data_IF_439862173648
#
_entry.id   IF_439862173648
#
_cell.length_a   1.000
_cell.length_b   1.000
_cell.length_c   1.000
_cell.angle_alpha   90.00
_cell.angle_beta   90.00
_cell.angle_gamma   90.00
#
_symmetry.space_group_name_H-M   'P 1'
#
loop_
_entity.id
_entity.type
_entity.pdbx_description
1 polymer ?
#
# COMPACT_ATOMS: atom_id res chain seq x y z
N UNK A 1 -64.25 -50.05 72.08
CA UNK A 1 -64.39 -50.80 70.58
C UNK A 1 -63.00 -49.58 69.78
N UNK A 2 -62.00 -50.18 70.33
CA UNK A 2 -61.36 -51.85 70.23
C UNK A 2 -62.03 -52.57 68.80
N UNK A 3 -60.65 -53.33 67.96
CA UNK A 3 -59.60 -53.28 68.08
C UNK A 3 -58.50 -52.85 66.50
N UNK A 4 -57.59 -52.44 66.27
CA UNK A 4 -56.28 -52.99 66.93
C UNK A 4 -54.91 -52.71 65.93
N UNK A 5 -53.80 -53.09 66.15
CA UNK A 5 -52.65 -52.55 65.86
C UNK A 5 -51.79 -53.37 65.67
N UNK A 6 -50.86 -53.43 64.40
CA UNK A 6 -49.55 -53.96 64.12
C UNK A 6 -49.47 -55.43 64.27
N UNK A 7 -48.37 -56.03 63.73
CA UNK A 7 -46.96 -55.55 63.34
C UNK A 7 -46.71 -55.84 61.51
N UNK A 8 -45.14 -55.49 60.92
CA UNK A 8 -43.93 -55.49 61.15
C UNK A 8 -42.77 -54.74 60.37
N UNK A 9 -41.70 -55.51 60.08
CA UNK A 9 -40.61 -54.77 59.38
C UNK A 9 -39.81 -56.53 58.73
N UNK A 10 -38.66 -56.31 58.43
CA UNK A 10 -37.76 -54.97 58.21
C UNK A 10 -37.37 -55.06 56.69
N UNK A 11 -36.18 -53.94 56.40
CA UNK A 11 -34.85 -53.11 56.15
C UNK A 11 -34.81 -52.09 55.58
N UNK A 12 -34.15 -51.19 56.03
CA UNK A 12 -32.48 -51.50 55.56
C UNK A 12 -32.09 -50.89 54.21
N UNK A 13 -31.14 -49.67 54.02
CA UNK A 13 -30.65 -49.13 54.87
C UNK A 13 -30.52 -47.16 54.65
N UNK A 14 -30.54 -46.16 55.41
CA UNK A 14 -29.51 -45.69 55.17
C UNK A 14 -29.07 -45.16 53.66
N UNK A 15 -28.34 -44.27 53.12
CA UNK A 15 -28.17 -42.63 54.35
C UNK A 15 -28.05 -41.38 53.54
N UNK A 16 -28.01 -40.17 54.31
CA UNK A 16 -28.00 -39.29 53.52
C UNK A 16 -27.03 -38.98 52.42
N UNK A 17 -26.98 -37.31 51.95
CA UNK A 17 -26.09 -36.38 51.24
C UNK A 17 -25.34 -37.08 50.20
N UNK A 18 -25.95 -36.04 49.20
CA UNK A 18 -24.88 -35.56 48.03
C UNK A 18 -25.78 -34.22 47.70
N UNK A 19 -25.51 -32.96 48.07
CA UNK A 19 -25.77 -31.29 47.39
C UNK A 19 -25.13 -30.29 47.35
N UNK A 20 -23.75 -31.32 46.81
CA UNK A 20 -22.18 -30.41 46.34
C UNK A 20 -21.89 -31.02 45.91
N UNK A 21 -21.76 -30.67 44.19
CA UNK A 21 -21.47 -31.71 43.06
C UNK A 21 -20.75 -31.22 41.71
N UNK A 22 -22.34 -30.14 41.55
CA UNK A 22 -22.53 -29.71 40.14
C UNK A 22 -22.10 -27.97 39.65
N UNK A 23 -21.45 -27.21 40.71
CA UNK A 23 -21.19 -26.19 40.85
C UNK A 23 -19.99 -25.79 40.62
N UNK A 24 -19.05 -26.85 40.40
CA UNK A 24 -17.45 -26.36 40.02
C UNK A 24 -16.98 -27.26 38.29
N UNK A 25 -17.76 -27.52 37.63
CA UNK A 25 -17.57 -27.32 36.41
C UNK A 25 -17.56 -26.40 35.55
N UNK A 26 -18.37 -25.50 35.14
CA UNK A 26 -18.28 -24.36 34.23
C UNK A 26 -17.36 -23.37 34.72
N UNK A 27 -17.28 -22.86 35.99
CA UNK A 27 -16.24 -21.67 36.15
C UNK A 27 -14.91 -22.23 35.67
N UNK A 28 -14.56 -22.83 35.93
CA UNK A 28 -12.86 -23.52 35.07
C UNK A 28 -12.78 -23.47 33.88
N UNK A 29 -13.49 -23.89 33.37
CA UNK A 29 -13.89 -23.63 31.52
C UNK A 29 -13.67 -21.91 31.33
N UNK A 30 -14.80 -21.45 31.61
CA UNK A 30 -15.36 -20.37 31.58
C UNK A 30 -13.84 -19.27 31.64
N UNK A 31 -12.90 -19.78 32.69
CA UNK A 31 -11.77 -18.55 33.35
C UNK A 31 -10.77 -19.05 32.65
N UNK A 32 -10.63 -20.13 31.95
CA UNK A 32 -9.83 -21.00 31.23
C UNK A 32 -9.87 -19.96 29.34
N UNK A 33 -11.17 -20.28 29.30
CA UNK A 33 -11.24 -19.34 27.69
C UNK A 33 -10.97 -18.09 27.82
N UNK A 34 -11.68 -17.27 28.53
CA UNK A 34 -11.33 -15.95 29.09
C UNK A 34 -9.92 -15.68 29.36
N UNK A 35 -8.89 -16.63 29.55
CA UNK A 35 -7.27 -16.11 29.61
C UNK A 35 -6.80 -16.64 28.37
N UNK A 36 -7.11 -17.44 27.25
CA UNK A 36 -6.89 -17.86 26.02
C UNK A 36 -7.35 -16.63 25.49
N UNK A 37 -8.40 -15.92 25.73
CA UNK A 37 -9.17 -14.68 24.80
C UNK A 37 -8.45 -13.45 24.99
N UNK A 38 -7.97 -13.40 26.03
CA UNK A 38 -6.87 -12.24 26.63
C UNK A 38 -5.63 -12.09 25.81
N UNK A 39 -5.05 -13.47 26.01
CA UNK A 39 -3.80 -13.79 24.92
C UNK A 39 -4.02 -13.60 23.65
N UNK A 40 -4.92 -14.16 22.78
CA UNK A 40 -5.27 -13.77 21.35
C UNK A 40 -5.63 -12.39 21.20
N UNK A 41 -6.45 -11.81 22.01
CA UNK A 41 -6.70 -10.31 22.30
C UNK A 41 -5.03 -9.72 21.85
N UNK A 42 -4.12 -9.91 22.89
CA UNK A 42 -3.11 -8.75 22.81
C UNK A 42 -2.64 -9.26 21.79
N UNK A 43 -2.20 -10.74 21.24
CA UNK A 43 -1.78 -10.91 19.83
C UNK A 43 -2.06 -10.26 18.66
N UNK A 44 -3.61 -10.11 18.85
CA UNK A 44 -3.87 -9.56 17.70
C UNK A 44 -4.06 -7.90 17.86
N UNK A 45 -3.83 -7.48 18.67
CA UNK A 45 -3.56 -6.19 18.92
C UNK A 45 -2.13 -5.48 18.58
N UNK A 46 -0.82 -6.54 18.85
CA UNK A 46 0.39 -6.48 18.66
C UNK A 46 0.66 -6.67 16.77
N UNK A 47 -0.39 -7.42 16.29
CA UNK A 47 -0.34 -8.06 14.94
C UNK A 47 -1.10 -6.65 14.24
N UNK A 48 -1.67 -5.98 14.63
CA UNK A 48 -2.24 -4.58 14.42
C UNK A 48 -1.74 -3.57 14.39
N UNK A 49 -1.14 -3.35 15.29
CA UNK A 49 0.27 -2.49 15.51
C UNK A 49 1.77 -2.84 14.00
N UNK A 50 2.04 -3.80 14.12
CA UNK A 50 3.18 -4.03 13.06
C UNK A 50 2.28 -3.53 12.15
N UNK A 51 1.42 -4.01 11.68
CA UNK A 51 0.41 -4.02 9.94
C UNK A 51 0.55 -2.60 9.63
N UNK A 52 -0.24 -1.81 10.35
CA UNK A 52 0.14 -0.61 10.99
C UNK A 52 1.63 0.55 10.57
N UNK A 53 2.35 0.10 11.18
CA UNK A 53 3.59 0.36 11.01
C UNK A 53 4.18 0.18 9.96
N UNK A 54 4.04 -0.92 8.96
CA UNK A 54 4.33 -1.79 7.61
C UNK A 54 3.63 -1.12 6.53
N UNK A 55 2.50 -0.67 6.78
CA UNK A 55 1.12 -0.07 5.43
C UNK A 55 1.70 1.45 5.67
N UNK A 56 2.47 2.58 7.16
CA UNK A 56 2.85 3.48 6.88
C UNK A 56 4.03 3.34 6.30
N UNK A 57 4.95 2.54 6.66
CA UNK A 57 6.81 2.67 6.38
C UNK A 57 6.54 2.42 4.74
N UNK A 58 5.49 1.34 3.94
CA UNK A 58 5.66 1.47 2.75
C UNK A 58 4.38 2.67 1.32
N UNK A 59 3.50 3.51 2.38
CA UNK A 59 3.16 4.42 1.96
C UNK A 59 3.99 5.74 1.94
N UNK A 60 4.97 6.01 2.92
CA UNK A 60 5.92 6.92 3.09
C UNK A 60 7.15 6.68 1.39
N UNK A 61 7.32 5.08 1.49
CA UNK A 61 8.45 4.80 0.51
C UNK A 61 7.94 4.83 -0.84
N UNK A 62 6.28 4.35 -1.48
CA UNK A 62 5.71 4.66 -2.39
C UNK A 62 5.26 6.61 -3.01
N UNK A 63 5.16 7.15 -1.71
CA UNK A 63 5.00 8.21 -2.05
C UNK A 63 6.53 9.29 -2.62
N UNK A 64 7.48 8.88 -1.82
CA UNK A 64 8.87 9.22 -2.39
C UNK A 64 9.34 8.58 -3.51
N UNK A 65 9.21 7.33 -3.94
CA UNK A 65 9.84 6.83 -5.26
C UNK A 65 8.63 7.29 -6.35
N UNK A 66 7.34 7.40 -6.00
CA UNK A 66 6.53 8.30 -7.25
C UNK A 66 7.00 9.76 -7.16
N UNK A 67 7.18 10.48 -6.21
CA UNK A 67 7.78 12.26 -6.35
C UNK A 67 9.29 11.99 -7.27
N UNK A 68 10.18 10.92 -6.64
CA UNK A 68 11.68 10.76 -7.69
C UNK A 68 11.22 10.57 -8.88
N UNK A 69 9.97 9.54 -9.45
CA UNK A 69 10.06 8.90 -10.61
C UNK A 69 9.11 10.37 -12.02
N UNK A 70 8.86 11.62 -10.86
CA UNK A 70 8.19 12.49 -11.41
C UNK A 70 8.97 13.73 -11.87
N UNK A 71 9.79 13.74 -11.45
CA UNK A 71 10.77 14.78 -11.26
C UNK A 71 11.34 14.53 -12.39
N UNK A 72 12.20 13.09 -12.12
CA UNK A 72 13.36 12.47 -13.64
C UNK A 72 12.70 12.33 -14.42
N UNK A 73 11.16 12.07 -14.94
CA UNK A 73 10.36 12.13 -16.23
C UNK A 73 10.15 13.39 -16.25
N UNK A 74 9.84 14.50 -15.56
CA UNK A 74 9.80 15.85 -16.35
C UNK A 74 11.02 16.71 -16.48
N UNK A 75 12.87 16.46 -15.70
CA UNK A 75 13.44 16.50 -15.87
C UNK A 75 13.93 16.44 -17.49
N UNK A 76 13.76 14.69 -17.93
CA UNK A 76 14.21 14.28 -18.86
C UNK A 76 13.15 14.97 -20.27
N UNK A 77 12.34 15.45 -19.80
CA UNK A 77 11.06 16.10 -20.54
C UNK A 77 11.56 17.38 -21.01
N UNK A 78 12.04 18.34 -19.91
CA UNK A 78 12.20 19.91 -20.26
C UNK A 78 14.27 19.58 -20.57
N UNK A 79 14.83 18.92 -20.77
CA UNK A 79 16.10 18.49 -21.33
C UNK A 79 15.71 18.51 -23.11
N UNK A 80 14.83 17.68 -23.60
CA UNK A 80 14.35 17.46 -24.90
C UNK A 80 13.78 18.64 -25.58
N UNK A 81 13.03 19.15 -24.64
CA UNK A 81 12.17 20.52 -25.09
C UNK A 81 13.19 21.33 -25.32
N UNK A 82 14.51 22.08 -24.41
CA UNK A 82 15.61 22.73 -24.18
C UNK A 82 16.19 22.31 -25.71
N UNK A 83 16.89 20.83 -25.79
CA UNK A 83 17.55 20.54 -27.23
C UNK A 83 16.65 21.32 -28.43
N UNK A 84 15.13 21.12 -28.50
CA UNK A 84 14.20 21.68 -29.68
C UNK A 84 14.48 22.99 -29.77
N UNK A 85 14.20 24.17 -28.79
CA UNK A 85 14.54 25.28 -29.20
C UNK A 85 15.99 25.63 -29.33
N UNK A 86 16.76 25.13 -28.98
CA UNK A 86 18.19 25.43 -28.90
C UNK A 86 18.29 25.53 -30.80
N UNK A 87 18.00 23.95 -31.21
CA UNK A 87 17.99 23.78 -32.33
C UNK A 87 17.31 24.40 -33.62
N UNK A 88 15.92 24.63 -33.19
CA UNK A 88 15.38 25.80 -33.99
C UNK A 88 15.67 27.00 -33.98
N UNK A 89 16.27 27.24 -32.58
CA UNK A 89 16.78 28.75 -32.76
C UNK A 89 18.12 29.09 -33.59
N UNK A 90 19.27 28.17 -33.71
CA UNK A 90 20.48 28.17 -34.23
C UNK A 90 19.67 27.94 -35.98
N UNK A 91 18.53 26.85 -35.76
CA UNK A 91 18.29 26.82 -37.54
C UNK A 91 17.50 27.84 -38.16
N UNK A 92 16.88 28.67 -37.56
CA UNK A 92 16.00 30.31 -38.02
C UNK A 92 17.21 31.38 -38.05
N UNK A 93 18.34 31.33 -36.99
CA UNK A 93 19.14 32.15 -37.56
C UNK A 93 20.17 32.02 -38.65
N UNK A 94 20.65 30.28 -38.47
CA UNK A 94 20.84 30.06 -40.08
C UNK A 94 20.51 30.45 -41.33
N UNK A 95 18.87 30.47 -41.29
CA UNK A 95 17.92 30.51 -42.53
C UNK A 95 17.84 32.02 -42.80
N UNK A 96 18.12 32.68 -41.50
CA UNK A 96 17.99 34.39 -42.14
C UNK A 96 19.69 34.97 -42.81
N UNK A 97 20.85 34.30 -41.73
CA UNK A 97 21.59 34.36 -42.51
C UNK A 97 22.14 33.76 -43.91
N UNK A 98 21.47 32.52 -44.37
CA UNK A 98 21.53 32.39 -45.27
C UNK A 98 20.42 33.02 -46.32
N UNK A 99 19.49 33.66 -46.05
CA UNK A 99 18.43 34.38 -47.06
C UNK A 99 19.23 35.54 -47.46
N UNK A 100 19.99 36.63 -46.55
CA UNK A 100 20.75 37.39 -46.79
C UNK A 100 21.90 36.91 -47.77
N UNK A 101 22.75 36.29 -46.96
CA UNK A 101 23.73 36.04 -48.14
C UNK A 101 23.19 35.49 -49.65
N UNK A 102 21.78 34.54 -49.92
CA UNK A 102 21.48 34.72 -51.18
C UNK A 102 21.51 35.60 -51.93
N UNK A 103 20.69 36.94 -51.41
CA UNK A 103 20.16 38.48 -51.53
C UNK A 103 21.55 38.91 -51.90
N UNK A 104 22.63 39.02 -50.97
CA UNK A 104 23.67 39.25 -51.61
C UNK A 104 24.48 39.48 -52.60
N UNK A 105 24.53 37.60 -52.74
CA UNK A 105 24.93 37.17 -54.35
C UNK A 105 24.47 37.18 -55.30
N UNK A 106 22.69 37.73 -55.40
CA UNK A 106 21.97 37.35 -56.22
C UNK A 106 21.58 35.86 -56.92
N UNK A 107 21.95 34.93 -55.84
CA UNK A 107 21.57 33.36 -56.01
C UNK A 107 20.19 33.13 -54.84
N UNK A 108 19.44 32.45 -55.31
CA UNK A 108 18.32 31.27 -54.93
C UNK A 108 18.76 31.28 -53.34
N UNK A 109 18.27 30.63 -52.04
CA UNK A 109 18.62 30.38 -51.10
C UNK A 109 18.48 28.99 -51.02
N UNK A 110 18.05 28.31 -52.26
CA UNK A 110 18.43 26.72 -52.21
C UNK A 110 19.62 26.42 -52.69
N UNK A 111 19.90 27.20 -53.73
CA UNK A 111 21.76 27.33 -53.90
C UNK A 111 22.47 27.66 -53.11
N UNK A 112 22.43 28.19 -52.20
CA UNK A 112 23.60 29.09 -51.15
C UNK A 112 23.66 27.55 -50.03
N UNK A 113 22.21 27.57 -49.99
CA UNK A 113 22.36 25.85 -48.79
C UNK A 113 22.70 24.79 -49.91
N UNK A 114 22.72 24.32 -51.13
CA UNK A 114 23.47 23.24 -51.81
C UNK A 114 25.28 23.46 -51.77
N UNK A 115 25.41 24.81 -52.29
CA UNK A 115 27.23 25.31 -51.57
C UNK A 115 27.66 25.52 -50.34
N UNK A 116 26.61 25.08 -49.32
CA UNK A 116 27.38 24.95 -48.32
C UNK A 116 27.26 23.64 -47.44
N UNK A 117 27.16 22.87 -48.59
CA UNK A 117 26.32 21.64 -48.31
C UNK A 117 25.06 21.13 -46.86
N UNK A 118 24.53 22.35 -46.94
CA UNK A 118 23.28 22.00 -45.93
C UNK A 118 22.33 21.12 -46.72
N UNK A 119 22.36 20.71 -46.30
CA UNK A 119 20.46 19.88 -46.83
C UNK A 119 19.23 20.37 -46.01
N UNK A 120 18.07 20.37 -47.29
CA UNK A 120 17.22 20.93 -46.70
C UNK A 120 16.17 19.89 -46.51
N UNK A 121 16.11 18.58 -46.37
CA UNK A 121 15.69 17.65 -45.69
C UNK A 121 16.08 17.24 -44.42
N UNK A 122 14.57 17.84 -44.06
CA UNK A 122 14.68 17.68 -42.42
C UNK A 122 13.36 16.69 -41.84
#
# INVERSE_FOLDING_TARGET
>A
MDDGAAPIKPAGASEHSSSVAEENVFSSSASHDNSQKAELAETISALRRELEAQVKARDELLSDSSKMSVEQARLATNEHIDRLHRYNDIKDAGQVLFGKLAELQGKTVKEVYEEYGVDLAD
#
